data_IF_777122563257
#
_entry.id   IF_777122563257
#
_cell.length_a   1.000
_cell.length_b   1.000
_cell.length_c   1.000
_cell.angle_alpha   90.00
_cell.angle_beta   90.00
_cell.angle_gamma   90.00
#
_symmetry.space_group_name_H-M   'P 1'
#
loop_
_entity.id
_entity.type
_entity.pdbx_description
1 polymer ?
#
# COMPACT_ATOMS: atom_id res chain seq x y z
N UNK A 1 16.28 8.77 -1.10
CA UNK A 1 16.39 7.69 0.06
C UNK A 1 14.84 9.08 0.63
N UNK A 2 13.70 7.94 0.55
CA UNK A 2 12.33 8.45 1.37
C UNK A 2 12.54 8.50 2.47
N UNK A 3 12.55 9.35 3.33
CA UNK A 3 12.15 9.86 4.36
C UNK A 3 11.31 9.27 5.30
N UNK A 4 10.47 8.08 4.89
CA UNK A 4 9.40 7.40 5.24
C UNK A 4 9.89 6.38 6.70
N UNK A 5 9.57 6.94 7.55
CA UNK A 5 9.49 6.44 9.16
C UNK A 5 8.47 6.45 10.15
N UNK A 6 8.40 6.27 11.03
CA UNK A 6 7.63 6.54 12.13
C UNK A 6 7.65 7.72 12.99
N UNK A 7 6.80 8.97 12.75
CA UNK A 7 6.68 10.12 12.97
C UNK A 7 7.14 11.08 12.19
N UNK A 8 7.64 10.33 10.63
CA UNK A 8 7.81 11.58 9.60
C UNK A 8 6.28 12.22 9.09
N UNK A 9 6.60 12.79 8.36
CA UNK A 9 5.40 13.19 7.44
C UNK A 9 5.51 12.87 5.77
N UNK A 10 4.26 13.28 5.25
CA UNK A 10 3.93 12.32 4.08
C UNK A 10 2.61 13.19 3.77
N UNK A 11 3.11 13.64 2.44
CA UNK A 11 1.56 14.16 1.86
C UNK A 11 1.18 13.44 1.45
N UNK A 12 0.19 13.10 1.20
CA UNK A 12 -1.41 11.99 0.37
C UNK A 12 -2.34 12.42 -0.14
N UNK A 13 -3.17 12.28 -1.24
CA UNK A 13 -3.82 13.17 -1.56
C UNK A 13 -4.59 11.84 -2.52
N UNK A 14 -6.01 12.36 -3.08
CA UNK A 14 -6.80 12.07 -3.91
C UNK A 14 -7.26 12.32 -5.15
N UNK A 15 -6.48 12.22 -5.89
CA UNK A 15 -7.19 13.27 -7.27
C UNK A 15 -8.42 12.93 -8.18
N UNK A 16 -8.74 11.72 -7.84
CA UNK A 16 -10.14 11.44 -8.46
C UNK A 16 -11.15 12.04 -7.56
N UNK A 17 -10.93 12.31 -6.16
CA UNK A 17 -12.15 13.45 -5.62
C UNK A 17 -11.74 14.59 -5.55
N UNK A 18 -10.61 15.26 -6.48
CA UNK A 18 -10.00 16.59 -6.49
C UNK A 18 -9.92 17.03 -4.99
N UNK A 19 -9.13 16.17 -4.08
CA UNK A 19 -8.57 15.81 -2.83
C UNK A 19 -6.91 16.28 -2.86
N UNK A 20 -6.34 17.34 -2.80
CA UNK A 20 -5.05 17.93 -2.55
C UNK A 20 -4.24 16.60 -2.21
N UNK A 21 -3.10 17.26 -1.95
CA UNK A 21 -1.84 16.53 -1.24
C UNK A 21 -2.02 17.25 0.00
N UNK A 22 -1.99 16.67 1.14
CA UNK A 22 -1.77 17.39 2.64
C UNK A 22 -1.14 16.15 3.31
N UNK A 23 -0.01 16.92 4.42
CA UNK A 23 0.63 16.04 5.20
C UNK A 23 -0.26 15.49 6.54
N UNK A 24 0.29 14.15 6.43
CA UNK A 24 -0.19 13.04 7.16
C UNK A 24 1.45 12.47 8.09
N UNK A 25 0.75 12.26 9.78
CA UNK A 25 1.78 11.47 10.10
C UNK A 25 1.88 10.10 9.89
N UNK A 26 2.91 9.60 9.94
CA UNK A 26 3.13 8.26 9.75
C UNK A 26 3.27 7.74 11.16
N UNK A 27 2.58 6.63 11.20
CA UNK A 27 2.26 6.25 12.56
C UNK A 27 2.79 4.40 12.12
N UNK A 28 3.17 4.06 11.20
CA UNK A 28 3.73 2.82 10.62
C UNK A 28 4.01 3.35 9.31
N UNK A 29 5.29 2.24 8.89
CA UNK A 29 5.26 1.91 7.38
C UNK A 29 6.88 0.49 7.59
N UNK A 30 6.13 0.23 6.40
CA UNK A 30 7.26 -1.19 5.91
C UNK A 30 7.59 -0.50 4.38
N UNK A 31 8.28 -0.49 4.08
CA UNK A 31 9.18 -0.04 2.97
C UNK A 31 9.85 -1.72 2.18
N UNK A 32 9.61 -2.05 1.48
CA UNK A 32 10.17 -3.80 1.01
C UNK A 32 10.46 -3.71 -0.85
N UNK A 33 11.31 -3.47 -1.08
CA UNK A 33 12.40 -3.08 -2.34
C UNK A 33 10.99 -1.92 -3.17
N UNK A 34 10.16 -2.45 -3.82
CA UNK A 34 8.98 -1.12 -4.34
C UNK A 34 7.87 -0.91 -3.55
N UNK A 35 7.21 -2.11 -3.05
CA UNK A 35 6.33 -2.34 -2.05
C UNK A 35 6.33 -1.67 -0.82
N UNK A 36 5.23 -0.48 -1.00
CA UNK A 36 5.44 0.52 0.47
C UNK A 36 3.49 0.54 1.04
N UNK A 37 3.96 0.24 2.14
CA UNK A 37 2.49 0.00 3.23
C UNK A 37 3.08 0.97 4.33
N UNK A 38 1.93 1.71 4.47
CA UNK A 38 2.09 2.73 5.43
C UNK A 38 0.50 2.60 6.37
N UNK A 39 0.63 3.04 7.41
CA UNK A 39 -0.11 3.48 8.63
C UNK A 39 -0.04 5.38 8.71
N UNK A 40 -1.43 6.01 8.40
CA UNK A 40 -0.85 7.53 8.68
C UNK A 40 -1.62 7.93 9.47
N UNK A 41 -1.63 9.29 10.05
CA UNK A 41 -2.61 9.94 10.63
C UNK A 41 -3.06 11.60 10.82
N UNK A 42 -4.03 11.75 10.29
CA UNK A 42 -3.97 13.44 10.64
C UNK A 42 -4.34 14.35 11.87
N UNK A 43 -4.17 13.11 12.80
CA UNK A 43 -4.31 13.63 13.91
C UNK A 43 -5.92 13.39 14.92
N UNK A 44 -6.88 13.27 13.99
CA UNK A 44 -8.09 12.46 14.20
C UNK A 44 -8.09 11.29 13.80
N UNK A 45 -8.18 10.60 12.90
CA UNK A 45 -8.01 9.73 12.08
C UNK A 45 -7.02 8.95 11.89
N UNK A 46 -6.99 7.89 11.75
CA UNK A 46 -5.79 6.71 11.43
C UNK A 46 -6.19 6.24 9.82
N UNK A 47 -5.51 6.24 8.75
CA UNK A 47 -6.34 5.47 8.09
C UNK A 47 -4.64 4.46 7.26
N UNK A 48 -5.02 3.35 6.47
CA UNK A 48 -3.41 2.71 5.85
C UNK A 48 -3.96 2.80 4.08
N UNK A 49 -2.58 2.33 3.81
CA UNK A 49 -2.28 2.05 2.16
C UNK A 49 -1.31 1.53 2.18
N UNK A 50 -1.56 0.58 0.89
CA UNK A 50 -0.18 -0.24 -0.11
C UNK A 50 -0.56 0.18 -1.38
N UNK A 51 1.19 0.24 -1.55
CA UNK A 51 1.36 0.77 -2.63
C UNK A 51 2.87 -0.14 -3.57
N UNK A 52 2.49 -0.46 -4.81
CA UNK A 52 3.68 -0.26 -5.48
C UNK A 52 4.30 0.52 -6.07
N UNK A 53 5.42 0.70 -6.02
CA UNK A 53 6.08 1.95 -7.12
C UNK A 53 6.64 1.38 -8.26
N UNK A 54 7.00 2.10 -9.05
CA UNK A 54 7.17 1.76 -11.17
C UNK A 54 6.87 0.46 -11.10
N UNK A 55 5.05 0.05 -11.32
CA UNK A 55 4.40 -0.94 -11.06
C UNK A 55 3.58 -0.90 -12.56
N UNK A 56 2.97 -1.17 -13.71
CA UNK A 56 2.39 -1.38 -14.62
C UNK A 56 0.65 -2.09 -14.25
N UNK A 57 -0.35 -1.29 -13.97
CA UNK A 57 -1.43 -1.75 -13.46
C UNK A 57 -1.87 -2.98 -14.19
N UNK A 58 -1.66 -3.77 -15.14
CA UNK A 58 -1.72 -5.40 -15.23
C UNK A 58 -1.01 -6.08 -14.43
N UNK A 59 0.18 -5.95 -14.09
CA UNK A 59 0.95 -6.40 -12.83
C UNK A 59 0.53 -6.18 -11.51
N UNK A 60 -0.13 -5.44 -10.82
CA UNK A 60 -0.70 -4.96 -9.58
C UNK A 60 -2.27 -5.82 -9.93
N UNK A 61 -2.64 -6.03 -10.79
CA UNK A 61 -3.83 -6.95 -10.98
C UNK A 61 -3.36 -8.66 -10.60
N UNK A 62 -2.41 -8.88 -11.49
CA UNK A 62 -1.67 -9.94 -11.43
C UNK A 62 -1.42 -10.00 -9.80
N UNK A 63 -0.45 -9.24 -9.01
CA UNK A 63 -0.46 -9.10 -7.80
C UNK A 63 -1.43 -9.50 -6.82
N UNK A 64 -2.53 -9.00 -7.34
CA UNK A 64 -3.51 -8.91 -6.46
C UNK A 64 -4.59 -10.08 -6.45
N UNK A 65 -4.25 -10.79 -7.54
CA UNK A 65 -4.73 -11.79 -7.52
C UNK A 65 -4.26 -13.29 -7.10
N UNK A 66 -2.48 -13.13 -7.03
CA UNK A 66 -1.90 -13.97 -6.44
C UNK A 66 -1.85 -14.07 -4.80
N UNK A 67 -1.83 -12.40 -4.48
CA UNK A 67 -2.08 -12.49 -3.10
C UNK A 67 -3.54 -12.97 -2.35
N UNK A 68 -4.85 -12.64 -3.08
CA UNK A 68 -5.78 -13.54 -2.99
C UNK A 68 -5.29 -15.04 -2.53
N UNK A 69 -4.91 -15.74 -3.72
CA UNK A 69 -4.79 -17.47 -3.35
C UNK A 69 -3.81 -17.34 -2.47
N UNK A 70 -2.73 -17.16 -1.78
CA UNK A 70 -1.83 -16.93 -1.19
C UNK A 70 -2.04 -16.80 0.44
N UNK A 71 -3.17 -15.63 0.31
CA UNK A 71 -3.84 -15.42 1.99
C UNK A 71 -4.57 -15.80 2.37
N UNK A 72 -5.44 -15.76 1.26
CA UNK A 72 -6.75 -16.96 1.75
C UNK A 72 -7.77 -15.55 2.07
N UNK A 73 -7.90 -14.50 1.94
CA UNK A 73 -8.66 -13.05 1.82
C UNK A 73 -8.71 -12.13 0.64
N UNK A 74 -9.87 -11.32 0.27
CA UNK A 74 -9.79 -10.71 -0.71
C UNK A 74 -8.85 -9.39 -0.71
N UNK A 75 -8.37 -9.71 -1.70
CA UNK A 75 -7.24 -7.95 -2.13
C UNK A 75 -7.64 -8.02 -3.79
N UNK A 76 -7.59 -6.76 -3.75
CA UNK A 76 -7.94 -6.09 -5.25
C UNK A 76 -7.01 -4.54 -4.90
N UNK A 77 -6.80 -4.15 -6.47
CA UNK A 77 -6.16 -2.81 -7.18
C UNK A 77 -7.43 -1.68 -6.81
N UNK A 78 -7.16 -0.79 -6.15
CA UNK A 78 -8.26 -0.02 -5.69
C UNK A 78 -8.43 0.91 -7.10
N UNK A 79 -9.87 1.09 -7.40
CA UNK A 79 -9.96 1.70 -8.47
C UNK A 79 -9.79 3.44 -8.57
N UNK A 80 -9.70 3.58 -7.39
CA UNK A 80 -9.10 5.22 -6.83
C UNK A 80 -7.83 5.02 -6.99
N UNK A 81 -7.08 6.15 -7.72
CA UNK A 81 -5.82 6.59 -7.56
C UNK A 81 -5.41 7.24 -6.16
N UNK A 82 -4.26 7.37 -5.81
CA UNK A 82 -3.67 7.68 -4.64
C UNK A 82 -2.35 8.84 -5.19
N UNK A 83 -2.42 9.96 -4.52
CA UNK A 83 -1.04 10.61 -5.08
C UNK A 83 -0.35 10.43 -3.54
N UNK A 84 1.06 10.20 -3.70
CA UNK A 84 2.28 10.04 -2.30
C UNK A 84 3.30 10.99 -3.19
N UNK A 85 3.45 12.14 -2.43
CA UNK A 85 4.63 13.01 -2.53
C UNK A 85 4.82 13.42 -4.17
N UNK A 86 3.73 13.77 -4.71
CA UNK A 86 3.59 14.10 -6.26
C UNK A 86 3.52 12.77 -7.49
N UNK A 87 3.33 11.51 -6.65
CA UNK A 87 3.58 10.50 -7.50
C UNK A 87 2.13 9.61 -7.58
N UNK A 88 1.66 9.65 -8.76
CA UNK A 88 0.41 8.93 -8.95
C UNK A 88 0.24 7.56 -9.10
N UNK A 89 -0.69 7.18 -7.94
CA UNK A 89 -0.18 5.39 -7.95
C UNK A 89 -1.97 4.89 -7.59
N UNK A 90 -2.16 3.54 -7.45
CA UNK A 90 -3.15 2.60 -7.02
C UNK A 90 -2.52 2.36 -6.09
N UNK A 91 -3.85 1.71 -5.08
CA UNK A 91 -3.74 1.18 -3.65
C UNK A 91 -3.83 -0.34 -4.02
N UNK A 92 -3.73 -1.27 -2.81
CA UNK A 92 -4.45 -2.22 -3.19
C UNK A 92 -5.39 -2.21 -1.48
N UNK A 93 -6.62 -2.61 -1.89
CA UNK A 93 -7.71 -2.67 -1.27
C UNK A 93 -7.96 -3.96 -0.36
N UNK A 94 -8.25 -4.36 0.44
CA UNK A 94 -8.16 -5.56 1.29
C UNK A 94 -9.22 -5.51 2.86
N UNK A 95 -9.80 -6.51 3.18
CA UNK A 95 -10.95 -6.63 4.13
C UNK A 95 -9.84 -7.09 5.76
N UNK A 96 -9.39 -5.32 6.33
CA UNK A 96 -8.82 -5.48 7.79
C UNK A 96 -9.88 -4.71 9.19
N UNK A 97 -9.69 -5.73 9.88
CA UNK A 97 -10.14 -4.81 11.18
C UNK A 97 -8.85 -5.03 12.02
N UNK A 98 -8.98 -3.90 13.45
CA UNK A 98 -7.73 -4.16 14.00
C UNK A 98 -8.27 -5.02 15.68
N UNK A 99 -8.36 -6.12 14.86
CA UNK A 99 -8.60 -6.83 15.72
C UNK A 99 -7.26 -7.96 16.35
N UNK A 100 -7.00 -8.09 17.13
CA UNK A 100 -5.75 -9.34 17.03
C UNK A 100 -5.38 -10.52 16.15
N UNK A 101 -6.29 -11.56 15.81
CA UNK A 101 -6.69 -11.79 14.66
C UNK A 101 -5.76 -11.33 13.22
N UNK A 102 -6.37 -10.49 13.26
CA UNK A 102 -5.97 -9.93 12.28
C UNK A 102 -4.83 -8.70 11.95
N UNK A 103 -3.84 -8.77 13.07
CA UNK A 103 -3.06 -7.73 13.40
C UNK A 103 -1.60 -7.91 12.39
N UNK A 104 -1.22 -9.14 11.66
CA UNK A 104 -0.25 -9.49 11.08
C UNK A 104 -0.64 -9.52 9.54
N UNK A 105 -2.02 -9.19 9.11
CA UNK A 105 -2.36 -9.14 7.63
C UNK A 105 -1.99 -8.26 6.87
N UNK A 106 -1.89 -6.75 7.29
CA UNK A 106 -1.29 -5.57 6.67
C UNK A 106 0.26 -6.41 6.05
N UNK A 107 0.83 -6.34 6.88
CA UNK A 107 2.35 -6.66 6.96
C UNK A 107 2.35 -7.65 6.24
N UNK A 108 1.63 -9.17 6.48
CA UNK A 108 1.64 -10.12 5.46
C UNK A 108 1.99 -10.10 4.00
N UNK A 109 0.51 -9.00 3.97
CA UNK A 109 0.22 -8.30 2.17
C UNK A 109 1.49 -8.22 1.53
N UNK A 110 2.09 -7.52 2.25
CA UNK A 110 2.99 -6.16 2.05
C UNK A 110 4.05 -6.66 1.70
N UNK A 111 4.44 -8.09 2.13
CA UNK A 111 5.30 -9.25 2.22
C UNK A 111 5.07 -10.15 1.07
N UNK A 112 3.85 -10.47 0.81
CA UNK A 112 3.43 -11.60 0.08
C UNK A 112 3.57 -10.80 -1.63
N UNK A 113 3.07 -9.28 -1.69
CA UNK A 113 3.37 -9.04 -2.80
C UNK A 113 4.39 -8.70 -3.27
N UNK A 114 5.29 -8.01 -2.63
CA UNK A 114 7.06 -7.80 -2.87
C UNK A 114 7.59 -9.19 -2.93
N UNK A 115 7.42 -10.22 -2.69
CA UNK A 115 8.07 -11.73 -2.94
C UNK A 115 7.58 -12.13 -4.51
N UNK A 116 6.38 -11.79 -4.65
CA UNK A 116 5.61 -12.17 -5.96
C UNK A 116 6.14 -11.24 -7.07
N UNK A 117 6.41 -10.35 -6.40
CA UNK A 117 6.83 -8.96 -7.27
C UNK A 117 8.64 -9.46 -8.14
N UNK A 118 9.16 -10.25 -7.10
CA UNK A 118 10.41 -10.51 -6.85
C UNK A 118 10.42 -11.58 -7.84
N UNK A 119 9.56 -12.25 -7.67
CA UNK A 119 9.27 -14.07 -8.27
C UNK A 119 8.96 -13.74 -9.52
N UNK A 120 8.07 -12.75 -10.31
CA UNK A 120 8.06 -12.54 -11.33
C UNK A 120 9.37 -12.23 -12.30
N UNK A 121 9.76 -11.26 -11.52
CA UNK A 121 10.89 -10.42 -12.03
C UNK A 121 12.43 -11.27 -12.01
N UNK A 122 12.58 -12.57 -11.74
CA UNK A 122 13.52 -13.57 -11.85
C UNK A 122 12.75 -14.37 -12.67
N UNK A 123 11.89 -14.35 -13.15
CA UNK A 123 11.34 -15.80 -14.14
C UNK A 123 11.22 -15.48 -15.67
N UNK A 124 12.07 -14.01 -15.60
CA UNK A 124 12.19 -12.98 -16.67
C UNK A 124 13.59 -12.99 -17.57
#
# INVERSE_FOLDING_TARGET
>A
MHHWEKGGLISIGWPDHDVPERGYTIVEAQLLGKVFRSRVTDGKKEGGFLVVFDCPEVVLEMLAESATSKLGFKVIVSNLRCSIEGTILRSFDYEWYPTPEFADRPSDLARTISETLEEMRSSS
#
